data_IF_943667920555
#
_entry.id   IF_943667920555
#
_cell.length_a   1.000
_cell.length_b   1.000
_cell.length_c   1.000
_cell.angle_alpha   90.00
_cell.angle_beta   90.00
_cell.angle_gamma   90.00
#
_symmetry.space_group_name_H-M   'P 1'
#
loop_
_entity.id
_entity.type
_entity.pdbx_description
1 polymer ?
#
# COMPACT_ATOMS: atom_id res chain seq x y z
N UNK A 1 -3.56 -18.07 3.05
CA UNK A 1 -4.18 -17.11 3.09
C UNK A 1 -2.41 -16.00 3.22
N UNK A 2 -2.32 -15.83 1.32
CA UNK A 2 -1.41 -15.14 1.14
C UNK A 2 -1.16 -13.26 1.41
N UNK A 3 -0.24 -12.76 1.29
CA UNK A 3 -0.16 -11.12 1.91
C UNK A 3 -0.91 -10.16 1.25
N UNK A 4 -1.22 -10.10 -0.06
CA UNK A 4 -2.09 -9.57 -1.07
C UNK A 4 -3.57 -9.80 -0.62
N UNK A 5 -4.21 -11.23 -0.18
CA UNK A 5 -5.47 -11.29 0.34
C UNK A 5 -5.73 -10.75 2.25
N UNK A 6 -4.44 -11.10 2.36
CA UNK A 6 -4.39 -9.94 4.00
C UNK A 6 -4.67 -8.51 3.90
N UNK A 7 -4.10 -8.05 2.90
CA UNK A 7 -4.29 -6.69 2.48
C UNK A 7 -5.49 -6.20 2.12
N UNK A 8 -6.20 -6.92 1.29
CA UNK A 8 -7.82 -6.55 0.73
C UNK A 8 -8.58 -6.89 1.96
N UNK A 9 -8.56 -7.98 3.13
CA UNK A 9 -9.47 -8.19 3.66
C UNK A 9 -9.22 -7.52 4.78
N UNK A 10 -7.90 -6.82 5.24
CA UNK A 10 -7.67 -5.81 6.34
C UNK A 10 -8.40 -4.04 5.46
N UNK A 11 -8.26 -3.91 4.26
CA UNK A 11 -8.31 -2.91 3.48
C UNK A 11 -9.38 -1.59 4.10
N UNK A 12 -10.40 -2.22 4.40
CA UNK A 12 -11.39 -1.48 5.48
C UNK A 12 -11.02 -0.99 6.53
N UNK A 13 -10.26 -1.58 7.29
CA UNK A 13 -10.27 -0.85 8.84
C UNK A 13 -8.49 0.19 8.88
N UNK A 14 -8.02 0.02 7.34
CA UNK A 14 -6.71 1.14 7.08
C UNK A 14 -7.47 2.45 6.85
N UNK A 15 -6.53 3.51 7.58
CA UNK A 15 -6.58 5.17 7.77
C UNK A 15 -7.04 4.87 5.97
N UNK A 16 -6.70 6.82 6.05
CA UNK A 16 -7.16 6.79 3.73
C UNK A 16 -5.81 6.59 3.51
N UNK A 17 -4.51 7.26 4.19
CA UNK A 17 -3.23 7.27 3.55
C UNK A 17 -3.26 5.71 3.35
N UNK A 18 -2.61 4.98 4.59
CA UNK A 18 -2.75 2.90 4.30
C UNK A 18 -3.37 2.65 3.36
N UNK A 19 -4.67 3.11 2.70
CA UNK A 19 -5.51 2.69 2.12
C UNK A 19 -5.35 3.46 0.81
N UNK A 20 -4.31 4.21 0.33
CA UNK A 20 -4.14 4.25 -0.87
C UNK A 20 -2.26 3.87 -1.12
N UNK A 21 -1.78 3.24 0.52
CA UNK A 21 -0.96 2.45 -0.13
C UNK A 21 -0.75 1.13 -0.32
N UNK A 22 -2.01 0.81 0.07
CA UNK A 22 -2.62 -0.76 -0.28
C UNK A 22 -3.10 -0.54 -1.52
N UNK A 23 -3.69 0.55 -2.16
CA UNK A 23 -4.05 0.48 -3.67
C UNK A 23 -3.04 0.08 -4.27
N UNK A 24 -1.81 1.00 -4.07
CA UNK A 24 -0.74 1.45 -5.37
C UNK A 24 0.15 -0.32 -4.62
N UNK A 25 -0.04 -1.46 -3.90
CA UNK A 25 0.61 -2.76 -3.41
C UNK A 25 -0.27 -3.41 -4.53
N UNK A 26 -1.42 -3.53 -4.02
CA UNK A 26 -2.45 -3.83 -4.99
C UNK A 26 -2.53 -3.82 -6.40
N UNK A 27 -2.62 -2.64 -6.97
CA UNK A 27 -2.49 -2.59 -8.54
C UNK A 27 -1.19 -3.13 -9.09
N UNK A 28 0.16 -3.30 -8.85
CA UNK A 28 1.63 -3.65 -9.15
C UNK A 28 1.94 -4.61 -7.96
N UNK A 29 2.02 -5.43 -7.20
CA UNK A 29 3.08 -6.23 -6.42
C UNK A 29 4.34 -6.23 -6.67
N UNK A 30 4.42 -6.46 -7.94
CA UNK A 30 5.92 -6.80 -8.39
C UNK A 30 6.77 -5.15 -8.46
N UNK A 31 6.25 -4.45 -8.75
CA UNK A 31 6.48 -2.94 -8.41
C UNK A 31 7.05 -2.83 -6.55
N UNK A 32 6.04 -3.39 -6.28
CA UNK A 32 5.67 -3.14 -4.76
C UNK A 32 6.74 -3.58 -4.11
N UNK A 33 7.61 -4.38 -4.48
CA UNK A 33 8.76 -5.59 -3.82
C UNK A 33 9.87 -4.99 -4.28
N UNK A 34 10.09 -4.47 -5.59
CA UNK A 34 11.12 -3.61 -5.16
C UNK A 34 11.29 -1.99 -4.88
N UNK A 35 10.14 -1.66 -4.29
CA UNK A 35 10.07 -0.26 -3.92
C UNK A 35 10.25 0.60 -2.59
N UNK A 36 11.30 1.18 -2.45
CA UNK A 36 11.48 1.55 -1.03
C UNK A 36 10.07 2.07 0.03
N UNK A 37 9.95 1.95 1.11
CA UNK A 37 9.06 2.60 1.51
C UNK A 37 8.65 4.43 1.06
N UNK A 38 9.58 5.06 1.13
CA UNK A 38 9.68 6.01 0.66
C UNK A 38 8.85 6.50 -0.90
N UNK A 39 9.63 5.45 -1.67
CA UNK A 39 8.83 5.85 -3.08
C UNK A 39 7.30 5.41 -3.01
N UNK A 40 6.72 4.48 -2.10
CA UNK A 40 5.51 3.63 -2.02
C UNK A 40 4.42 4.72 -1.37
N UNK A 41 4.85 5.56 -0.39
CA UNK A 41 4.39 7.01 0.27
C UNK A 41 3.75 8.00 -0.86
N UNK A 42 5.31 8.03 -2.11
CA UNK A 42 5.26 9.23 -2.91
C UNK A 42 4.22 8.99 -3.60
N UNK A 43 4.41 7.33 -4.72
CA UNK A 43 2.97 6.78 -5.02
C UNK A 43 2.07 6.69 -4.56
N UNK A 44 1.61 6.41 -3.43
CA UNK A 44 0.22 6.56 -3.17
C UNK A 44 -0.50 8.34 -2.44
N UNK A 45 0.60 9.54 -2.57
CA UNK A 45 0.08 11.40 -2.80
C UNK A 45 0.36 10.95 -1.64
N UNK A 46 1.06 10.72 -0.56
CA UNK A 46 0.82 10.50 1.31
C UNK A 46 2.66 11.34 1.39
N UNK A 47 2.11 12.67 1.70
CA UNK A 47 3.27 13.67 2.18
C UNK A 47 3.72 13.74 3.44
N UNK A 48 2.82 12.14 4.21
CA UNK A 48 2.83 12.39 5.55
C UNK A 48 3.77 11.26 5.63
N UNK A 49 4.34 10.81 6.82
CA UNK A 49 5.32 10.00 7.17
C UNK A 49 4.42 8.58 8.03
N UNK A 50 4.15 7.93 6.93
CA UNK A 50 2.84 6.74 6.94
C UNK A 50 3.83 5.32 6.86
#
# INVERSE_FOLDING_TARGET
MNILEKITQHKSAFSKSERKVAEVILANPQSAIHSSIATLAKMSDDSEPT
#
